data_IF_377028777581
#
_entry.id   IF_377028777581
#
_cell.length_a   1.000
_cell.length_b   1.000
_cell.length_c   1.000
_cell.angle_alpha   90.00
_cell.angle_beta   90.00
_cell.angle_gamma   90.00
#
_symmetry.space_group_name_H-M   'P 1'
#
loop_
_entity.id
_entity.type
_entity.pdbx_description
1 polymer ?
#
# COMPACT_ATOMS: atom_id res chain seq x y z
N UNK A 1 -27.53 21.51 49.83
CA UNK A 1 -26.67 21.22 49.57
C UNK A 1 -27.09 20.36 48.09
N UNK A 2 -26.93 20.62 46.64
CA UNK A 2 -27.41 19.29 45.55
C UNK A 2 -26.31 19.17 45.29
N UNK A 3 -25.56 18.04 45.09
CA UNK A 3 -24.24 17.32 44.63
C UNK A 3 -24.84 16.95 43.26
N UNK A 4 -23.82 17.94 42.41
CA UNK A 4 -23.05 17.80 41.40
C UNK A 4 -22.57 16.66 40.65
N UNK A 5 -23.22 16.32 39.59
CA UNK A 5 -23.22 14.74 39.26
C UNK A 5 -22.42 15.01 37.46
N UNK A 6 -21.22 14.97 37.42
CA UNK A 6 -20.55 15.52 36.03
C UNK A 6 -20.47 13.59 35.23
N UNK A 7 -21.52 13.02 34.81
CA UNK A 7 -21.36 11.83 33.92
C UNK A 7 -19.93 12.24 33.11
N UNK A 8 -18.85 11.85 33.02
CA UNK A 8 -17.83 11.61 32.15
C UNK A 8 -17.66 10.49 31.14
N UNK A 9 -18.43 10.56 30.31
CA UNK A 9 -18.74 9.61 29.30
C UNK A 9 -17.64 9.89 28.40
N UNK A 10 -16.49 8.48 29.00
CA UNK A 10 -15.17 8.43 28.56
C UNK A 10 -15.71 7.51 27.33
N UNK A 11 -15.86 8.12 25.88
CA UNK A 11 -16.13 6.76 24.77
C UNK A 11 -15.02 6.55 24.71
N UNK A 12 -14.50 4.98 24.83
CA UNK A 12 -13.57 4.17 24.45
C UNK A 12 -13.31 4.44 23.12
N UNK A 13 -12.90 5.23 22.34
CA UNK A 13 -12.90 5.25 20.94
C UNK A 13 -11.41 4.52 20.78
N UNK A 14 -11.88 2.70 20.81
CA UNK A 14 -11.41 1.81 20.40
C UNK A 14 -10.95 1.94 18.94
N UNK A 15 -10.16 2.67 18.44
CA UNK A 15 -9.50 2.29 17.06
C UNK A 15 -9.33 1.07 16.50
N UNK A 16 -9.91 0.81 15.71
CA UNK A 16 -9.66 -0.38 14.97
C UNK A 16 -8.49 -0.20 14.57
N UNK A 17 -7.45 -0.27 14.97
CA UNK A 17 -5.96 -0.65 14.12
C UNK A 17 -6.26 -1.38 13.03
N UNK A 18 -6.79 -1.20 12.18
CA UNK A 18 -6.81 -1.89 10.99
C UNK A 18 -5.95 -2.62 10.50
N UNK A 19 -5.58 -3.81 10.80
CA UNK A 19 -3.97 -4.69 10.26
C UNK A 19 -3.30 -4.26 9.01
N UNK A 20 -2.52 -4.32 8.60
CA UNK A 20 -2.02 -3.95 7.48
C UNK A 20 -1.81 -5.06 7.01
N UNK A 21 -2.46 -5.53 5.27
CA UNK A 21 -2.81 -6.57 4.63
C UNK A 21 -1.85 -6.52 3.68
N UNK A 22 -1.72 -5.70 3.13
CA UNK A 22 -0.14 -5.35 2.33
C UNK A 22 0.77 -4.69 2.10
N UNK A 23 1.26 -4.43 0.85
CA UNK A 23 2.54 -3.26 0.84
C UNK A 23 2.03 -2.35 0.02
N UNK A 24 1.69 -0.96 -0.04
CA UNK A 24 1.81 0.11 -0.85
C UNK A 24 3.13 0.10 -1.41
N UNK A 25 2.72 -0.09 -3.13
CA UNK A 25 3.96 0.37 -4.11
C UNK A 25 3.46 1.20 -4.86
N UNK A 26 4.29 1.45 -5.31
CA UNK A 26 4.47 2.86 -6.45
C UNK A 26 5.48 2.18 -7.18
N UNK A 27 5.55 2.21 -9.06
CA UNK A 27 6.32 2.43 -9.90
C UNK A 27 6.49 3.53 -10.23
N UNK A 28 8.11 4.31 -10.45
CA UNK A 28 8.44 5.57 -10.30
C UNK A 28 9.08 5.14 -12.08
N UNK A 29 9.13 6.26 -12.93
CA UNK A 29 9.94 6.53 -13.99
C UNK A 29 11.06 6.92 -14.21
N UNK A 30 11.84 7.09 -15.36
CA UNK A 30 12.88 7.75 -15.14
C UNK A 30 13.26 9.20 -14.24
N UNK A 31 12.06 10.05 -13.95
CA UNK A 31 12.21 11.10 -13.83
C UNK A 31 12.05 10.42 -11.92
N UNK A 32 11.82 9.78 -11.14
CA UNK A 32 11.39 9.26 -10.16
C UNK A 32 9.87 9.94 -9.72
N UNK A 33 9.26 10.43 -10.56
CA UNK A 33 7.44 10.50 -10.70
C UNK A 33 6.95 9.10 -10.36
N UNK A 34 6.14 9.10 -9.71
CA UNK A 34 4.58 8.28 -9.30
C UNK A 34 4.25 8.07 -10.99
N UNK A 35 4.22 7.11 -11.60
CA UNK A 35 2.91 6.56 -12.49
C UNK A 35 2.29 5.61 -12.08
N UNK A 36 2.64 4.88 -11.64
CA UNK A 36 1.13 3.86 -11.08
C UNK A 36 1.19 3.88 -9.57
N UNK A 37 0.15 3.55 -8.75
CA UNK A 37 -0.05 3.08 -7.07
C UNK A 37 -0.76 2.19 -7.08
N UNK A 38 -0.57 1.02 -6.30
CA UNK A 38 -1.86 -0.34 -5.85
C UNK A 38 -1.43 -0.77 -4.18
N UNK A 39 -1.79 -1.59 -4.12
CA UNK A 39 -1.97 -2.20 -2.71
C UNK A 39 -1.78 -3.95 -3.17
N UNK A 40 -0.60 -4.34 -2.43
CA UNK A 40 -0.15 -5.60 -2.97
C UNK A 40 -0.08 -6.12 -1.65
N UNK A 41 -0.98 -7.46 -1.85
CA UNK A 41 -1.25 -8.42 -0.06
C UNK A 41 -0.05 -9.04 -0.13
N UNK A 42 0.25 -9.13 1.28
CA UNK A 42 1.68 -10.03 1.73
C UNK A 42 1.77 -11.06 0.97
N UNK A 43 2.77 -11.69 0.84
CA UNK A 43 3.05 -12.61 -0.21
C UNK A 43 2.51 -13.29 -0.85
N UNK A 44 1.43 -12.49 -1.78
CA UNK A 44 0.78 -12.49 -2.57
C UNK A 44 1.02 -11.91 -3.72
N UNK A 45 0.20 -11.53 -5.14
CA UNK A 45 0.63 -10.36 -6.58
C UNK A 45 -0.25 -9.75 -6.67
N UNK A 46 0.16 -8.37 -6.89
CA UNK A 46 -1.62 -7.79 -7.47
C UNK A 46 -0.77 -7.08 -8.68
N UNK A 47 -1.64 -6.48 -10.11
CA UNK A 47 -1.13 -5.71 -10.92
C UNK A 47 -0.79 -4.79 -10.81
N UNK A 48 -0.13 -3.69 -10.66
CA UNK A 48 -0.02 -2.60 -11.00
C UNK A 48 0.17 -1.01 -12.42
N UNK A 49 -1.40 -0.82 -12.54
CA UNK A 49 -1.12 -0.37 -14.10
C UNK A 49 -0.32 1.16 -13.87
N UNK A 50 0.18 1.05 -15.04
CA UNK A 50 1.13 1.94 -15.55
C UNK A 50 0.27 2.88 -17.09
N UNK A 51 -0.04 4.00 -16.88
CA UNK A 51 -0.84 4.88 -18.08
C UNK A 51 0.03 5.36 -18.80
N UNK A 52 1.50 5.07 -18.69
CA UNK A 52 2.26 5.82 -19.99
C UNK A 52 2.45 4.89 -20.86
N UNK A 53 3.19 3.40 -20.34
CA UNK A 53 3.33 2.58 -21.15
C UNK A 53 2.03 1.74 -21.44
N UNK A 54 0.98 2.20 -21.06
CA UNK A 54 -0.22 1.21 -21.31
C UNK A 54 -0.44 -0.25 -20.88
N UNK A 55 0.31 -0.71 -19.80
CA UNK A 55 0.90 -2.04 -19.41
C UNK A 55 0.99 -2.25 -17.85
N UNK A 56 -0.17 -3.61 -17.47
CA UNK A 56 -0.25 -4.09 -16.04
C UNK A 56 1.09 -4.89 -15.66
N UNK A 57 1.85 -4.22 -14.70
CA UNK A 57 2.71 -4.70 -13.87
C UNK A 57 2.43 -5.77 -12.70
N UNK A 58 2.59 -7.32 -12.56
CA UNK A 58 2.16 -8.08 -11.37
C UNK A 58 3.63 -7.94 -10.89
N UNK A 59 3.03 -7.23 -9.53
CA UNK A 59 4.17 -6.97 -8.85
C UNK A 59 3.84 -8.20 -7.38
N UNK A 60 5.04 -8.98 -7.06
CA UNK A 60 4.74 -10.10 -5.91
C UNK A 60 5.48 -8.98 -4.83
N UNK A 61 4.75 -9.37 -3.74
CA UNK A 61 5.01 -8.78 -2.10
C UNK A 61 5.55 -9.97 -1.34
N UNK A 62 6.60 -10.03 -0.41
CA UNK A 62 6.69 -10.31 0.46
C UNK A 62 6.02 -9.39 1.75
N UNK A 63 5.96 -10.37 3.02
CA UNK A 63 5.70 -10.08 4.32
C UNK A 63 6.24 -8.73 4.56
N UNK A 64 7.83 -8.27 4.43
CA UNK A 64 8.48 -7.39 4.62
C UNK A 64 8.36 -6.42 3.71
N UNK A 65 7.62 -6.72 3.07
CA UNK A 65 7.77 -5.28 1.30
C UNK A 65 8.77 -5.35 0.90
N UNK A 66 9.45 -6.90 0.67
CA UNK A 66 10.57 -7.10 -0.66
C UNK A 66 9.43 -7.10 -1.76
N UNK A 67 9.80 -6.17 -2.86
CA UNK A 67 9.15 -6.42 -4.34
C UNK A 67 9.58 -7.18 -5.30
N UNK A 68 9.44 -7.75 -6.10
CA UNK A 68 9.52 -7.70 -6.86
C UNK A 68 8.70 -7.78 -8.15
N UNK A 69 8.74 -8.09 -9.63
CA UNK A 69 8.25 -8.18 -11.02
C UNK A 69 8.03 -10.16 -10.60
N UNK A 70 6.76 -10.48 -11.25
CA UNK A 70 6.71 -12.00 -11.71
C UNK A 70 7.50 -11.71 -13.09
N UNK A 71 8.01 -13.14 -12.82
CA UNK A 71 8.94 -14.11 -13.61
C UNK A 71 8.90 -13.62 -15.22
N UNK A 72 9.88 -13.46 -16.11
CA UNK A 72 9.53 -12.63 -17.57
C UNK A 72 8.83 -11.83 -17.34
N UNK A 73 8.53 -10.88 -16.70
CA UNK A 73 8.11 -9.19 -16.79
C UNK A 73 9.77 -8.25 -16.48
N UNK A 74 9.89 -7.14 -17.06
CA UNK A 74 10.73 -6.34 -16.24
C UNK A 74 10.14 -4.60 -16.81
N UNK A 75 10.30 -4.07 -16.02
CA UNK A 75 9.97 -2.52 -15.74
C UNK A 75 10.90 -1.98 -17.42
N UNK A 76 10.30 -0.84 -17.93
CA UNK A 76 11.17 -0.40 -18.99
C UNK A 76 12.58 0.23 -18.08
N UNK A 77 13.21 0.37 -19.11
CA UNK A 77 14.59 1.39 -18.58
C UNK A 77 14.71 1.99 -17.58
N UNK A 78 15.58 2.20 -16.52
CA UNK A 78 15.28 3.41 -15.77
C UNK A 78 13.91 3.39 -14.95
N UNK A 79 13.03 2.41 -14.89
CA UNK A 79 12.28 2.50 -13.88
C UNK A 79 12.08 1.72 -12.55
N UNK A 80 11.72 1.67 -12.02
CA UNK A 80 12.00 0.91 -10.61
C UNK A 80 10.63 1.08 -9.31
N UNK A 81 10.22 0.07 -8.56
CA UNK A 81 9.58 -0.18 -7.78
C UNK A 81 9.64 0.37 -6.39
N UNK A 82 8.85 1.27 -5.69
CA UNK A 82 9.20 1.68 -4.33
C UNK A 82 7.86 0.95 -3.61
N UNK A 83 8.40 0.82 -2.29
CA UNK A 83 7.41 0.49 -1.40
C UNK A 83 6.69 1.77 -0.56
N UNK A 84 6.06 2.57 -0.96
CA UNK A 84 5.26 3.56 -0.12
C UNK A 84 5.18 3.47 0.68
N UNK A 85 4.84 2.43 1.76
CA UNK A 85 3.96 2.04 3.20
C UNK A 85 3.20 0.86 3.10
N UNK A 86 2.43 0.31 4.02
CA UNK A 86 1.31 -0.57 4.35
C UNK A 86 0.61 -0.18 4.07
N UNK A 87 -0.34 -0.86 3.60
CA UNK A 87 -2.15 -0.45 3.13
C UNK A 87 -2.78 -1.76 3.57
N UNK A 88 -3.96 -1.29 3.46
CA UNK A 88 -5.57 -2.15 3.43
C UNK A 88 -5.84 -2.90 2.12
N UNK A 89 -6.30 -3.78 1.54
CA UNK A 89 -7.00 -4.13 0.50
C UNK A 89 -8.31 -3.40 1.02
N UNK A 90 -8.83 -2.27 0.57
CA UNK A 90 -10.04 -2.13 0.27
C UNK A 90 -11.38 -2.99 -0.27
#
# INVERSE_FOLDING_TARGET
MKFTATICLVASYAGLAAAAIGCKVEILNFSSAVVGSGCVPFNSDASIYDPNTRAGYRVRATNDCGLSLEAGQSLPANYSLRKAGYCQTE
#
